data_IF_439109403189
#
_entry.id   IF_439109403189
#
_cell.length_a   1.000
_cell.length_b   1.000
_cell.length_c   1.000
_cell.angle_alpha   90.00
_cell.angle_beta   90.00
_cell.angle_gamma   90.00
#
_symmetry.space_group_name_H-M   'P 1'
#
loop_
_entity.id
_entity.type
_entity.pdbx_description
1 polymer ?
#
# COMPACT_ATOMS: atom_id res chain seq x y z
N UNK A 1 -8.48 21.23 7.74
CA UNK A 1 -7.15 21.58 6.85
C UNK A 1 -5.91 20.40 6.99
N UNK A 2 -5.53 19.83 8.39
CA UNK A 2 -4.31 18.93 8.59
C UNK A 2 -5.24 17.65 8.38
N UNK A 3 -6.48 17.23 8.50
CA UNK A 3 -6.60 15.95 7.98
C UNK A 3 -6.25 16.03 7.01
N UNK A 4 -6.51 16.60 5.74
CA UNK A 4 -6.51 16.45 4.20
C UNK A 4 -4.59 16.39 4.55
N UNK A 5 -4.00 17.02 4.98
CA UNK A 5 -2.47 16.89 5.20
C UNK A 5 -2.27 15.81 5.37
N UNK A 6 -2.49 15.01 6.73
CA UNK A 6 -2.43 13.60 7.15
C UNK A 6 -3.06 12.17 5.89
N UNK A 7 -3.99 12.48 5.42
CA UNK A 7 -4.70 11.33 4.55
C UNK A 7 -3.57 11.31 3.36
N UNK A 8 -2.92 12.73 3.00
CA UNK A 8 -2.07 13.38 1.79
C UNK A 8 -1.00 12.12 2.21
N UNK A 9 -0.25 12.37 2.93
CA UNK A 9 0.92 11.64 3.76
C UNK A 9 0.65 10.55 4.15
N UNK A 10 -0.46 9.89 4.22
CA UNK A 10 -0.97 8.40 3.74
C UNK A 10 -0.64 7.80 2.92
N UNK A 11 -0.88 8.58 1.63
CA UNK A 11 -0.71 8.26 0.11
C UNK A 11 1.00 7.74 -0.10
N UNK A 12 1.80 8.66 0.53
CA UNK A 12 3.12 8.43 0.19
C UNK A 12 3.78 7.40 0.74
N UNK A 13 3.10 7.02 2.30
CA UNK A 13 3.77 5.93 2.80
C UNK A 13 3.39 4.83 2.36
N UNK A 14 2.13 4.59 2.14
CA UNK A 14 1.48 3.55 1.05
C UNK A 14 2.37 2.95 0.27
N UNK A 15 2.60 3.91 -0.68
CA UNK A 15 3.80 3.54 -1.87
C UNK A 15 5.04 3.75 -1.58
N UNK A 16 5.31 4.02 -0.49
CA UNK A 16 7.24 3.81 -0.53
C UNK A 16 6.85 2.61 0.38
N UNK A 17 6.20 2.07 1.44
CA UNK A 17 6.00 0.69 2.33
C UNK A 17 5.63 -0.16 1.81
N UNK A 18 4.73 0.02 0.36
CA UNK A 18 4.52 -1.47 -0.44
C UNK A 18 5.81 -1.58 -0.80
N UNK A 19 6.34 -0.58 -1.99
CA UNK A 19 7.58 -0.36 -2.48
C UNK A 19 8.89 -1.00 -1.90
N UNK A 20 9.25 -0.57 -0.86
CA UNK A 20 10.66 -0.55 -0.43
C UNK A 20 10.41 -1.56 1.19
N UNK A 21 9.46 -1.96 2.01
CA UNK A 21 9.28 -2.50 3.20
C UNK A 21 8.42 -3.62 2.72
N UNK A 22 7.64 -3.91 2.04
CA UNK A 22 6.34 -4.69 1.97
C UNK A 22 7.76 -5.86 0.60
N UNK A 23 8.03 -5.11 -0.08
CA UNK A 23 8.69 -5.73 -0.94
C UNK A 23 10.60 -6.32 -0.69
N UNK A 24 10.49 -6.24 0.71
CA UNK A 24 11.88 -6.19 0.99
C UNK A 24 12.98 -7.66 1.17
N UNK A 25 13.89 -7.93 1.00
CA UNK A 25 14.69 -9.15 1.10
C UNK A 25 16.13 -8.80 1.61
N UNK A 26 16.28 -9.33 2.34
CA UNK A 26 17.71 -9.44 3.15
C UNK A 26 18.30 -10.49 3.48
N UNK A 27 19.51 -10.67 3.47
CA UNK A 27 20.39 -11.80 3.99
C UNK A 27 20.21 -12.03 5.59
N UNK A 28 19.41 -11.46 6.24
CA UNK A 28 19.41 -11.29 7.51
C UNK A 28 17.67 -12.39 7.59
N UNK A 29 17.44 -13.51 7.78
CA UNK A 29 16.66 -14.22 7.99
C UNK A 29 15.07 -13.87 8.64
N UNK A 30 15.23 -12.79 9.37
CA UNK A 30 14.64 -12.46 10.23
C UNK A 30 13.36 -11.17 9.59
N UNK A 31 14.14 -10.85 8.98
CA UNK A 31 13.82 -10.10 8.28
C UNK A 31 12.26 -10.21 7.05
N UNK A 32 12.75 -11.21 6.33
CA UNK A 32 12.30 -11.56 5.58
C UNK A 32 10.94 -12.29 6.08
N UNK A 33 11.20 -13.17 7.15
CA UNK A 33 9.91 -13.69 8.43
C UNK A 33 9.08 -12.29 8.48
N UNK A 34 9.64 -11.26 8.65
CA UNK A 34 8.63 -9.53 9.14
C UNK A 34 8.28 -9.30 7.79
N UNK A 35 8.60 -9.37 6.64
CA UNK A 35 8.07 -8.99 5.49
C UNK A 35 6.74 -10.01 5.09
N UNK A 36 7.30 -11.73 5.32
CA UNK A 36 6.23 -12.69 5.16
C UNK A 36 4.94 -12.43 5.65
N UNK A 37 4.83 -11.87 7.12
CA UNK A 37 3.71 -11.65 7.66
C UNK A 37 3.02 -10.41 7.67
N UNK A 38 4.11 -9.94 7.17
CA UNK A 38 3.28 -8.32 6.56
C UNK A 38 2.71 -8.29 5.07
N UNK A 39 3.32 -8.64 4.08
CA UNK A 39 2.74 -8.80 2.89
C UNK A 39 3.19 -10.15 2.02
N UNK A 40 3.78 -10.82 2.13
CA UNK A 40 4.63 -12.08 1.53
C UNK A 40 3.68 -12.78 1.63
N UNK A 41 2.90 -13.54 2.83
CA UNK A 41 1.55 -14.19 2.85
C UNK A 41 0.65 -14.21 2.40
N UNK A 42 0.19 -12.88 1.64
CA UNK A 42 -0.44 -12.42 1.47
C UNK A 42 -0.52 -12.85 -0.48
N UNK A 43 0.81 -12.62 -1.07
CA UNK A 43 1.19 -12.91 -2.15
C UNK A 43 1.31 -14.45 -2.78
N UNK A 44 1.52 -15.29 -1.35
CA UNK A 44 1.71 -16.24 -1.52
C UNK A 44 0.15 -17.07 -1.65
N UNK A 45 -1.02 -16.42 -0.71
CA UNK A 45 -2.44 -17.01 -0.74
C UNK A 45 -3.00 -15.58 -1.03
N UNK A 46 -3.28 -14.93 -2.56
CA UNK A 46 -4.48 -13.84 -2.44
C UNK A 46 -5.51 -13.61 -2.30
N UNK A 47 -6.03 -14.88 -2.40
CA UNK A 47 -7.42 -14.90 -2.36
C UNK A 47 -7.99 -15.90 -0.79
N UNK A 48 -7.11 -15.51 0.25
CA UNK A 48 -7.54 -15.61 1.36
C UNK A 48 -7.56 -14.40 2.13
N UNK A 49 -9.07 -14.08 2.64
CA UNK A 49 -9.80 -13.22 3.15
C UNK A 49 -8.95 -12.81 4.66
N UNK A 50 -8.38 -13.78 5.11
CA UNK A 50 -7.91 -13.09 6.36
C UNK A 50 -5.96 -13.36 6.09
N UNK A 51 -6.07 -13.34 5.19
CA UNK A 51 -4.59 -12.52 4.79
C UNK A 51 -4.35 -11.50 3.94
N UNK A 52 -5.27 -10.63 4.10
CA UNK A 52 -5.45 -9.58 2.69
C UNK A 52 -5.02 -8.21 4.10
N UNK A 53 -5.41 -8.63 5.16
CA UNK A 53 -5.27 -7.10 6.35
C UNK A 53 -3.50 -7.55 6.96
N UNK A 54 -3.28 -6.46 7.31
CA UNK A 54 -2.12 -6.19 8.24
C UNK A 54 -2.69 -6.82 9.25
N UNK A 55 -2.15 -7.81 10.04
CA UNK A 55 -2.32 -7.78 10.97
C UNK A 55 -2.46 -7.07 12.30
N UNK A 56 -3.85 -6.86 13.52
CA UNK A 56 -3.66 -6.21 14.66
C UNK A 56 -2.71 -6.32 15.30
N UNK A 57 -1.71 -6.96 15.63
CA UNK A 57 -0.38 -7.19 16.26
C UNK A 57 0.34 -6.26 16.02
N UNK A 58 0.64 -6.18 14.39
CA UNK A 58 1.17 -5.31 13.90
C UNK A 58 0.63 -3.83 13.79
N UNK A 59 -0.80 -3.44 13.79
CA UNK A 59 -1.01 -2.44 13.08
C UNK A 59 -1.44 -1.66 15.04
N UNK A 60 -1.61 -2.20 15.50
CA UNK A 60 -2.28 -1.39 16.95
C UNK A 60 -0.83 -1.19 17.32
N UNK A 61 -0.31 -1.43 17.75
CA UNK A 61 1.27 -0.99 18.37
C UNK A 61 1.71 -0.03 17.42
N UNK A 62 1.85 -0.08 15.61
CA UNK A 62 2.22 1.57 15.23
C UNK A 62 1.27 2.58 15.50
N UNK A 63 0.16 2.13 15.20
CA UNK A 63 -0.76 3.39 15.45
C UNK A 63 -0.82 4.23 17.03
N UNK A 64 -0.62 3.45 18.08
CA UNK A 64 -0.14 4.27 19.44
C UNK A 64 0.88 4.48 19.30
N UNK A 65 2.32 3.98 18.67
CA UNK A 65 3.40 5.09 18.61
C UNK A 65 3.39 6.69 17.54
N UNK A 66 2.78 6.22 16.54
CA UNK A 66 2.29 7.05 15.55
C UNK A 66 1.18 8.23 15.87
N UNK A 67 0.63 7.91 17.42
CA UNK A 67 -0.61 9.08 17.94
C UNK A 67 0.38 9.72 18.90
N UNK A 68 1.34 9.06 19.53
CA UNK A 68 2.29 9.86 20.13
C UNK A 68 3.20 10.70 19.37
N UNK A 69 3.96 10.37 18.39
CA UNK A 69 4.58 10.76 17.57
C UNK A 69 4.17 12.32 16.59
N UNK A 70 2.42 11.87 16.22
CA UNK A 70 1.84 13.09 15.91
C UNK A 70 1.53 14.30 16.80
N UNK A 71 1.48 13.34 17.92
CA UNK A 71 1.13 13.81 19.19
C UNK A 71 2.18 15.24 19.88
N UNK A 72 3.22 15.06 19.47
CA UNK A 72 4.42 16.18 19.36
C UNK A 72 4.32 17.32 18.58
N UNK A 73 3.22 17.48 17.30
CA UNK A 73 2.34 18.54 16.55
C UNK A 73 1.65 19.43 17.21
N UNK A 74 0.95 18.75 19.01
CA UNK A 74 0.30 19.77 19.50
C UNK A 74 -0.93 19.26 19.29
N UNK A 75 -2.27 19.08 19.74
CA UNK A 75 -3.72 19.56 19.75
C UNK A 75 -4.02 19.54 18.81
N UNK A 76 -3.88 21.13 17.98
CA UNK A 76 -4.46 21.20 16.87
C UNK A 76 -4.25 21.43 15.39
N UNK A 77 -2.79 20.74 15.30
CA UNK A 77 -2.40 19.90 13.85
C UNK A 77 -1.61 18.84 14.20
N UNK A 78 -1.31 18.11 15.47
CA UNK A 78 -0.32 16.87 15.21
C UNK A 78 -2.13 15.93 15.31
N UNK A 79 -2.41 16.16 16.21
CA UNK A 79 -3.76 15.18 16.19
C UNK A 79 -4.64 15.27 15.18
N UNK A 80 -5.24 16.02 14.76
CA UNK A 80 -6.24 15.88 12.81
C UNK A 80 -5.24 15.42 12.32
N UNK A 81 -4.21 15.91 12.09
CA UNK A 81 -3.49 15.30 10.72
C UNK A 81 -3.13 13.27 10.93
N UNK A 82 -3.02 13.13 12.39
CA UNK A 82 -3.16 11.69 12.96
C UNK A 82 -4.34 11.19 12.41
N UNK A 83 -5.59 12.04 12.42
CA UNK A 83 -6.97 11.25 12.08
C UNK A 83 -6.69 10.72 10.71
N UNK A 84 -6.23 12.16 10.07
CA UNK A 84 -6.39 12.16 8.61
C UNK A 84 -5.19 10.93 8.02
N UNK A 85 -4.31 10.57 8.45
CA UNK A 85 -3.41 9.34 7.97
C UNK A 85 -4.18 8.32 8.11
N UNK A 86 -5.25 7.80 9.79
CA UNK A 86 -5.58 6.62 9.99
C UNK A 86 -6.70 6.43 8.90
N UNK A 87 -7.42 7.23 9.03
CA UNK A 87 -8.64 7.05 7.86
C UNK A 87 -8.07 6.62 6.41
N UNK A 88 -6.67 7.48 5.76
CA UNK A 88 -6.20 7.05 5.00
C UNK A 88 -5.80 5.75 4.98
N UNK A 89 -5.01 5.38 5.86
CA UNK A 89 -4.28 3.75 6.28
C UNK A 89 -6.09 2.66 5.53
N UNK A 90 -7.23 3.06 6.60
CA UNK A 90 -8.42 2.30 6.92
C UNK A 90 -8.61 2.39 5.62
N UNK A 91 -9.11 3.24 4.61
CA UNK A 91 -9.78 2.92 3.30
C UNK A 91 -8.50 2.43 2.22
N UNK A 92 -7.42 2.24 2.51
CA UNK A 92 -6.25 1.40 1.99
C UNK A 92 -6.42 0.39 2.19
N UNK A 93 -6.72 -0.57 3.38
CA UNK A 93 -7.19 -1.48 3.94
C UNK A 93 -8.53 -2.12 3.03
N UNK A 94 -9.19 -1.15 3.31
CA UNK A 94 -10.80 -1.27 2.87
C UNK A 94 -10.82 -1.93 1.33
N UNK A 95 -9.95 -0.71 0.63
CA UNK A 95 -10.07 -0.78 -0.95
C UNK A 95 -9.12 -2.13 -1.43
N UNK A 96 -7.51 -2.71 -0.47
CA UNK A 96 -7.11 -3.52 -1.16
C UNK A 96 -7.97 -4.72 -0.70
N UNK A 97 -8.07 -5.08 0.40
CA UNK A 97 -9.00 -6.41 0.35
C UNK A 97 -10.80 -6.21 -0.69
N UNK A 98 -11.50 -5.11 -0.72
CA UNK A 98 -11.76 -5.16 -2.27
C UNK A 98 -11.70 -5.44 -3.34
N UNK A 99 -10.16 -5.27 -3.71
CA UNK A 99 -9.50 -5.51 -5.04
C UNK A 99 -9.43 -7.28 -4.96
N UNK A 100 -8.92 -7.70 -3.92
CA UNK A 100 -8.93 -9.49 -3.92
C UNK A 100 -10.43 -10.08 -4.46
N UNK A 101 -11.26 -9.41 -2.79
CA UNK A 101 -12.61 -10.34 -2.19
C UNK A 101 -13.75 -9.75 -3.42
N UNK A 102 -13.54 -8.43 -4.25
CA UNK A 102 -15.41 -8.34 -4.89
C UNK A 102 -15.02 -7.83 -6.29
N UNK A 103 -15.90 -7.79 -7.02
CA UNK A 103 -15.93 -7.51 -8.28
C UNK A 103 -16.13 -6.24 -8.59
N UNK A 104 -15.18 -5.13 -7.86
CA UNK A 104 -15.29 -4.09 -8.32
C UNK A 104 -15.68 -3.06 -9.30
N UNK A 105 -16.91 -2.68 -9.48
CA UNK A 105 -17.94 -2.07 -10.47
C UNK A 105 -17.18 -0.80 -10.87
N UNK A 106 -17.59 0.06 -12.27
CA UNK A 106 -17.31 1.25 -12.52
C UNK A 106 -16.32 1.22 -12.76
N UNK A 107 -16.23 2.19 -13.69
CA UNK A 107 -15.16 2.93 -14.05
C UNK A 107 -13.68 3.01 -12.97
N UNK A 108 -13.56 3.63 -12.04
CA UNK A 108 -12.43 4.22 -11.23
C UNK A 108 -12.19 2.50 -10.45
N UNK A 109 -12.90 1.62 -9.79
CA UNK A 109 -12.98 0.22 -9.21
C UNK A 109 -12.64 -0.58 -9.86
N UNK A 110 -12.71 -0.72 -10.96
CA UNK A 110 -12.38 -1.38 -12.19
C UNK A 110 -10.94 -1.57 -12.73
N UNK A 111 -10.60 0.15 -12.55
CA UNK A 111 -9.05 0.53 -13.46
C UNK A 111 -8.32 0.42 -11.62
N UNK A 112 -8.54 0.49 -10.32
CA UNK A 112 -7.86 0.22 -9.28
C UNK A 112 -7.66 -1.11 -8.93
N UNK A 113 -8.88 -2.03 -9.05
CA UNK A 113 -8.63 -3.60 -9.30
C UNK A 113 -7.70 -4.12 -10.27
N UNK A 114 -7.87 -3.95 -11.66
CA UNK A 114 -7.04 -4.39 -12.47
C UNK A 114 -5.48 -3.27 -12.36
N UNK A 115 -5.61 -2.29 -11.72
CA UNK A 115 -4.02 -1.98 -11.67
C UNK A 115 -3.13 -2.98 -10.50
N UNK A 116 -4.05 -3.51 -9.15
CA UNK A 116 -3.55 -4.31 -8.32
C UNK A 116 -3.57 -5.67 -8.58
N UNK A 117 -4.74 -6.41 -9.62
CA UNK A 117 -4.45 -7.62 -10.04
C UNK A 117 -3.15 -7.79 -10.73
N UNK A 118 -2.43 -6.76 -11.89
CA UNK A 118 -1.56 -6.85 -12.18
C UNK A 118 -0.25 -6.51 -11.56
N UNK A 119 -0.23 -6.17 -10.46
CA UNK A 119 0.60 -6.45 -9.42
C UNK A 119 1.31 -7.81 -9.04
N UNK A 120 -0.06 -8.52 -8.79
CA UNK A 120 -0.23 -9.82 -7.88
C UNK A 120 0.04 -11.07 -9.35
N UNK A 121 -0.20 -10.78 -10.27
CA UNK A 121 -0.49 -12.05 -11.60
C UNK A 121 0.27 -11.53 -12.97
N UNK A 122 0.73 -10.46 -12.60
CA UNK A 122 1.75 -10.19 -13.95
C UNK A 122 3.58 -9.84 -13.85
N UNK A 123 3.19 -8.64 -12.84
CA UNK A 123 4.50 -8.98 -12.19
C UNK A 123 4.48 -7.53 -11.05
N UNK A 124 5.31 -8.28 -9.93
CA UNK A 124 5.28 -8.29 -8.65
C UNK A 124 6.27 -6.48 -8.18
N UNK A 125 6.98 -6.31 -9.27
CA UNK A 125 8.26 -5.30 -8.83
C UNK A 125 7.46 -4.12 -9.68
N UNK A 126 6.44 -4.11 -9.64
CA UNK A 126 5.47 -2.63 -10.39
C UNK A 126 3.96 -2.86 -9.83
N UNK A 127 3.44 -1.33 -9.94
CA UNK A 127 2.00 -1.40 -9.19
C UNK A 127 1.63 -0.88 -8.15
N UNK A 128 2.64 -0.40 -7.24
CA UNK A 128 2.69 -0.59 -5.38
C UNK A 128 1.52 0.20 -5.04
N UNK A 129 0.89 1.35 -5.92
CA UNK A 129 -0.38 2.00 -5.55
C UNK A 129 -1.19 1.01 -5.09
N UNK A 130 -1.94 1.01 -4.33
CA UNK A 130 -3.23 0.37 -4.27
C UNK A 130 -4.70 0.96 -4.08
N UNK A 131 -4.81 2.27 -3.15
CA UNK A 131 -5.80 3.24 -3.14
C UNK A 131 -5.57 4.13 -4.76
N UNK A 132 -4.29 4.28 -5.16
CA UNK A 132 -4.17 5.43 -6.64
C UNK A 132 -3.27 4.76 -7.51
N UNK A 133 -2.86 5.22 -8.54
CA UNK A 133 -2.17 4.74 -9.62
C UNK A 133 -0.84 6.06 -9.63
N UNK A 134 -1.23 7.55 -8.61
CA UNK A 134 -1.04 8.29 -9.06
C UNK A 134 0.90 8.42 -8.85
N UNK A 135 1.13 7.81 -7.62
CA UNK A 135 2.36 7.80 -7.02
C UNK A 135 3.31 6.70 -8.58
N UNK A 136 2.97 5.92 -9.06
CA UNK A 136 3.43 4.47 -9.91
C UNK A 136 3.80 5.35 -11.40
N UNK A 137 2.74 6.70 -11.41
CA UNK A 137 2.87 7.18 -12.41
C UNK A 137 3.98 8.17 -12.36
N UNK A 138 3.83 8.72 -11.13
CA UNK A 138 5.12 9.85 -10.77
C UNK A 138 6.45 9.17 -10.66
N UNK A 139 6.61 7.99 -10.18
CA UNK A 139 7.96 7.26 -10.30
C UNK A 139 8.11 6.61 -11.21
N UNK A 140 7.60 6.07 -12.06
CA UNK A 140 7.07 5.30 -13.55
C UNK A 140 7.25 4.04 -13.14
N UNK A 141 6.57 3.52 -12.02
CA UNK A 141 6.39 2.05 -11.94
C UNK A 141 5.35 1.40 -11.92
N UNK A 142 4.66 1.76 -12.75
CA UNK A 142 3.34 1.51 -13.51
C UNK A 142 3.54 0.12 -14.47
N UNK A 143 2.81 -0.48 -14.91
CA UNK A 143 3.27 -1.83 -15.39
C UNK A 143 2.85 -1.34 -17.18
N UNK A 144 2.32 -0.87 -17.41
CA UNK A 144 1.99 -0.28 -18.56
C UNK A 144 3.90 0.52 -19.37
N UNK A 145 4.33 0.81 -18.41
CA UNK A 145 5.53 1.78 -18.45
C UNK A 145 6.55 1.15 -18.90
N UNK A 146 7.06 -0.40 -17.76
CA UNK A 146 7.80 -1.09 -17.73
C UNK A 146 7.80 -2.10 -19.07
N UNK A 147 6.40 -2.31 -19.55
CA UNK A 147 6.21 -3.50 -20.58
C UNK A 147 6.97 -2.30 -22.09
N UNK A 148 6.43 -1.31 -22.02
CA UNK A 148 6.65 -0.06 -23.53
C UNK A 148 8.25 -0.55 -23.50
N UNK A 149 9.09 -0.03 -22.25
CA UNK A 149 10.87 -0.05 -22.00
C UNK A 149 11.32 -1.26 -22.77
N UNK A 150 10.67 -2.30 -21.55
CA UNK A 150 11.51 -3.58 -22.28
C UNK A 150 11.53 -3.97 -24.18
N UNK A 151 10.52 -3.70 -24.56
CA UNK A 151 10.01 -4.10 -25.65
C UNK A 151 11.19 -2.80 -26.55
N UNK A 152 11.22 -1.49 -26.37
CA UNK A 152 12.01 -0.45 -26.67
C UNK A 152 13.56 -0.91 -26.89
N UNK A 153 13.85 -1.52 -25.79
CA UNK A 153 15.51 -2.21 -26.10
C UNK A 153 15.44 -3.67 -26.83
N UNK A 154 14.65 -4.27 -26.59
CA UNK A 154 14.86 -5.61 -27.98
C UNK A 154 14.59 -4.97 -29.44
N UNK A 155 14.73 -3.90 -29.80
CA UNK A 155 15.03 -3.12 -31.25
C UNK A 155 16.54 -2.57 -31.37
#
# INVERSE_FOLDING_TARGET
MMVLVGLFLWTIIEYIFHRYCFHASSSASWVNKVVFIMHGNHHEVPDDPLRNLMPLVVTVPLAVALWYLFGIGGRDYGRPAFVGFLIGYICYDFVHYMCHQSAMRGRLGFLIKRHHMLHHHALEDCNFGVTSTFWDVVFRTDFRNLIKRSDAHRH
#
